data_IF_615906165107
#
_entry.id   IF_615906165107
#
_cell.length_a   1.000
_cell.length_b   1.000
_cell.length_c   1.000
_cell.angle_alpha   90.00
_cell.angle_beta   90.00
_cell.angle_gamma   90.00
#
_symmetry.space_group_name_H-M   'P 1'
#
loop_
_entity.id
_entity.type
_entity.pdbx_description
1 polymer ?
#
# COMPACT_ATOMS: atom_id res chain seq x y z
N UNK A 1 18.87 5.76 8.18
CA UNK A 1 18.26 5.11 7.22
C UNK A 1 16.46 5.13 7.34
N UNK A 2 15.83 5.36 6.58
CA UNK A 2 14.66 5.03 7.04
C UNK A 2 14.13 3.67 6.09
N UNK A 3 12.79 3.14 6.97
CA UNK A 3 12.88 1.88 5.86
C UNK A 3 11.10 2.04 5.62
N UNK A 4 11.48 2.11 4.49
CA UNK A 4 9.87 2.04 3.69
C UNK A 4 9.47 0.35 3.17
N UNK A 5 8.27 0.10 4.12
CA UNK A 5 7.62 -1.20 3.36
C UNK A 5 6.40 -0.96 1.68
N UNK A 6 6.68 -1.50 0.96
CA UNK A 6 5.87 -1.67 0.02
C UNK A 6 4.79 -2.74 -0.03
N UNK A 7 3.73 -2.61 0.15
CA UNK A 7 2.68 -3.37 0.31
C UNK A 7 2.09 -3.90 -1.45
N UNK A 8 2.47 -4.32 -2.45
CA UNK A 8 2.08 -4.33 -3.64
C UNK A 8 1.03 -5.44 -3.41
N UNK A 9 -0.32 -4.89 -3.82
CA UNK A 9 -1.88 -5.44 -3.70
C UNK A 9 -1.91 -5.97 -5.26
N UNK A 10 -0.88 -5.60 -6.60
CA UNK A 10 -1.17 -5.93 -7.86
C UNK A 10 -0.89 -7.19 -8.22
N UNK A 11 -1.80 -7.82 -8.31
CA UNK A 11 -1.95 -9.62 -9.22
C UNK A 11 -0.59 -9.67 -10.40
N UNK A 12 -0.52 -8.63 -10.89
CA UNK A 12 0.52 -8.78 -12.09
C UNK A 12 1.84 -8.07 -12.03
N UNK A 13 2.41 -9.51 -12.15
CA UNK A 13 3.99 -9.44 -11.73
C UNK A 13 4.83 -8.15 -12.35
N UNK A 14 4.47 -7.87 -13.52
CA UNK A 14 5.29 -6.75 -14.57
C UNK A 14 4.03 -5.46 -14.40
N UNK A 15 3.22 -5.58 -13.90
CA UNK A 15 1.79 -4.36 -13.85
C UNK A 15 1.82 -2.67 -13.65
N UNK A 16 0.85 -2.37 -14.15
CA UNK A 16 1.89 -0.93 -14.22
C UNK A 16 1.73 -0.44 -12.89
N UNK A 17 0.84 -0.66 -11.79
CA UNK A 17 1.18 -0.61 -10.42
C UNK A 17 2.70 -0.67 -9.97
N UNK A 18 3.27 -1.65 -10.46
CA UNK A 18 4.74 -1.86 -9.83
C UNK A 18 5.84 -0.77 -10.49
N UNK A 19 5.10 -0.95 -12.00
CA UNK A 19 5.94 0.48 -12.62
C UNK A 19 5.94 1.66 -11.92
N UNK A 20 4.63 2.12 -11.78
CA UNK A 20 3.98 3.30 -10.76
C UNK A 20 5.40 3.61 -9.41
N UNK A 21 5.34 2.52 -8.95
CA UNK A 21 6.42 2.45 -7.79
C UNK A 21 7.37 2.77 -7.74
N UNK A 22 7.98 1.66 -8.79
CA UNK A 22 9.33 1.80 -8.92
C UNK A 22 9.86 3.54 -9.02
N UNK A 23 9.14 3.93 -10.22
CA UNK A 23 9.55 5.57 -10.36
C UNK A 23 8.93 6.44 -9.46
N UNK A 24 8.56 6.05 -8.06
CA UNK A 24 8.32 6.56 -7.26
C UNK A 24 9.47 6.78 -6.02
N UNK A 25 9.93 5.45 -5.91
CA UNK A 25 10.60 5.36 -5.37
C UNK A 25 11.99 5.84 -5.64
N UNK A 26 12.45 5.82 -7.16
CA UNK A 26 13.27 6.09 -7.75
C UNK A 26 13.66 8.15 -7.41
N UNK A 27 12.24 8.82 -7.85
CA UNK A 27 12.36 10.44 -6.88
C UNK A 27 12.55 10.42 -5.61
N UNK A 28 12.21 9.39 -4.23
CA UNK A 28 12.24 9.39 -3.25
C UNK A 28 13.97 8.92 -2.46
N UNK A 29 14.72 8.34 -3.37
CA UNK A 29 15.77 8.09 -3.47
C UNK A 29 16.66 9.30 -3.70
N UNK A 30 16.43 10.28 -4.32
CA UNK A 30 16.53 11.39 -4.62
C UNK A 30 17.38 12.48 -3.37
N UNK A 31 15.99 12.10 -2.46
CA UNK A 31 15.65 13.09 -1.37
C UNK A 31 16.72 12.55 -0.38
N UNK A 32 16.70 11.17 0.23
CA UNK A 32 16.90 10.55 1.18
C UNK A 32 17.53 9.56 0.90
N UNK A 33 18.26 8.45 2.02
CA UNK A 33 18.74 7.09 1.46
C UNK A 33 17.92 6.09 2.13
N UNK A 34 16.66 5.44 1.74
CA UNK A 34 16.14 4.32 2.43
C UNK A 34 16.51 3.13 2.04
N UNK A 35 15.73 1.93 2.91
CA UNK A 35 15.89 1.04 2.95
C UNK A 35 14.24 0.02 2.39
N UNK A 36 14.77 -0.22 1.48
CA UNK A 36 13.18 -0.96 0.44
C UNK A 36 13.25 -2.39 0.80
N UNK A 37 11.59 -2.54 1.52
CA UNK A 37 11.06 -4.17 1.56
C UNK A 37 9.84 -4.10 1.05
N UNK A 38 9.91 -5.06 -0.58
CA UNK A 38 8.59 -4.85 -1.24
C UNK A 38 7.90 -6.68 -0.94
N UNK A 39 6.73 -6.58 -0.51
CA UNK A 39 5.94 -7.38 -0.53
C UNK A 39 4.83 -8.03 -1.20
N UNK A 40 4.92 -8.63 -2.05
CA UNK A 40 3.77 -9.03 -3.05
C UNK A 40 2.91 -10.18 -2.31
N UNK A 41 1.60 -9.09 -2.11
CA UNK A 41 0.42 -9.82 -1.15
C UNK A 41 -0.13 -10.79 -2.01
N UNK A 42 -0.23 -11.31 -3.53
CA UNK A 42 -0.30 -12.29 -3.99
C UNK A 42 0.13 -13.54 -3.50
N UNK A 43 1.69 -13.10 -2.89
CA UNK A 43 2.31 -14.55 -2.59
C UNK A 43 2.26 -14.88 -1.24
N UNK A 44 1.57 -14.09 -0.30
CA UNK A 44 1.46 -14.15 1.17
C UNK A 44 1.15 -15.14 1.87
N UNK A 45 0.19 -15.75 1.17
CA UNK A 45 -0.70 -16.63 1.63
C UNK A 45 -1.82 -16.25 2.44
N UNK A 46 -2.21 -14.64 2.68
CA UNK A 46 -3.03 -13.99 3.19
C UNK A 46 -4.31 -14.45 3.76
N UNK A 47 -5.19 -15.00 4.44
CA UNK A 47 -6.65 -15.22 4.44
C UNK A 47 -7.35 -13.83 4.59
N UNK A 48 -8.33 -13.79 4.73
CA UNK A 48 -9.27 -12.83 4.84
C UNK A 48 -9.67 -12.93 6.32
N UNK A 49 -9.78 -11.52 7.34
CA UNK A 49 -10.41 -11.37 8.27
C UNK A 49 -11.64 -12.37 8.53
N UNK A 50 -11.58 -12.93 9.62
CA UNK A 50 -13.01 -13.59 10.44
C UNK A 50 -13.60 -12.92 11.31
N UNK A 51 -13.58 -11.63 11.84
CA UNK A 51 -13.82 -10.79 12.88
C UNK A 51 -14.25 -12.09 14.02
N UNK A 52 -12.74 -13.09 14.30
CA UNK A 52 -12.90 -13.98 15.13
C UNK A 52 -12.27 -13.30 16.70
N UNK A 53 -11.89 -11.82 16.95
CA UNK A 53 -11.06 -11.31 17.98
C UNK A 53 -9.97 -12.53 18.45
N UNK A 54 -9.37 -13.22 18.12
CA UNK A 54 -8.76 -14.68 18.75
C UNK A 54 -7.15 -13.73 18.69
N UNK A 55 -7.03 -12.78 18.05
CA UNK A 55 -5.77 -11.46 17.35
C UNK A 55 -5.68 -10.65 19.04
N UNK A 56 -6.99 -10.35 19.66
CA UNK A 56 -7.26 -9.58 20.82
C UNK A 56 -6.70 -10.61 21.46
N UNK A 57 -6.42 -11.58 21.99
CA UNK A 57 -6.48 -12.84 23.23
C UNK A 57 -4.92 -12.92 22.90
N UNK A 58 -4.43 -13.15 21.59
CA UNK A 58 -3.13 -14.17 21.74
C UNK A 58 -1.91 -13.14 21.01
N UNK A 59 -1.84 -11.95 21.74
CA UNK A 59 -0.58 -11.19 21.29
C UNK A 59 -0.94 -10.56 20.03
N UNK A 60 -2.05 -10.64 19.40
CA UNK A 60 -1.46 -9.83 17.70
C UNK A 60 -1.47 -11.03 16.37
N UNK A 61 -1.60 -12.52 16.97
CA UNK A 61 -1.51 -13.56 16.46
C UNK A 61 -2.78 -13.62 15.57
N UNK A 62 -2.48 -13.42 14.13
CA UNK A 62 -3.88 -14.01 13.34
C UNK A 62 -4.19 -15.41 13.34
N UNK A 63 -5.38 -15.78 13.81
CA UNK A 63 -5.79 -17.55 13.65
C UNK A 63 -6.44 -17.60 12.24
N UNK A 64 -6.35 -17.03 11.73
CA UNK A 64 -6.81 -17.34 10.17
C UNK A 64 -5.85 -17.74 9.40
N UNK A 65 -4.80 -17.08 9.29
CA UNK A 65 -3.26 -17.30 8.22
C UNK A 65 -2.18 -17.46 9.47
N UNK A 66 -0.83 -17.94 9.18
CA UNK A 66 0.58 -17.34 10.15
C UNK A 66 1.39 -16.21 9.74
N UNK A 67 0.77 -16.00 8.04
CA UNK A 67 1.64 -14.96 7.32
C UNK A 67 1.23 -13.69 7.88
N UNK A 68 0.21 -12.77 8.44
CA UNK A 68 -0.09 -12.43 8.96
C UNK A 68 0.72 -11.49 10.08
N UNK A 69 1.57 -12.41 10.89
CA UNK A 69 2.34 -12.01 11.85
C UNK A 69 3.75 -11.66 11.23
N UNK A 70 4.09 -12.31 10.19
CA UNK A 70 5.39 -11.88 9.45
C UNK A 70 5.00 -10.58 8.78
N UNK A 71 4.15 -10.69 8.16
CA UNK A 71 4.04 -9.17 7.44
C UNK A 71 3.54 -8.21 8.45
N UNK A 72 3.08 -7.95 9.61
CA UNK A 72 2.60 -7.28 10.60
C UNK A 72 3.89 -7.02 11.29
N UNK A 73 5.12 -7.74 11.53
CA UNK A 73 6.33 -7.34 12.13
C UNK A 73 6.81 -6.34 10.85
N UNK A 74 6.94 -6.76 9.65
CA UNK A 74 7.62 -5.84 8.61
C UNK A 74 7.03 -4.66 8.70
N UNK A 75 5.76 -4.42 9.20
CA UNK A 75 4.90 -3.09 8.74
C UNK A 75 5.09 -2.26 9.98
N UNK A 76 5.36 -3.26 11.11
CA UNK A 76 5.49 -2.33 12.64
C UNK A 76 7.48 -1.85 12.58
N UNK A 77 7.75 -2.68 11.85
CA UNK A 77 9.64 -1.96 11.88
C UNK A 77 9.33 -0.83 10.80
N UNK A 78 8.82 -0.96 10.04
CA UNK A 78 8.86 0.32 8.96
C UNK A 78 8.56 1.81 9.13
N UNK A 79 8.84 3.01 8.57
CA UNK A 79 8.84 4.47 8.85
C UNK A 79 8.10 4.64 7.95
N UNK A 80 7.61 4.47 6.74
CA UNK A 80 7.06 4.95 5.88
C UNK A 80 6.11 3.51 5.18
N UNK A 81 5.25 3.15 5.01
CA UNK A 81 4.39 2.24 3.86
C UNK A 81 3.75 2.97 2.83
N UNK A 82 3.89 2.38 1.47
CA UNK A 82 3.19 2.52 0.48
C UNK A 82 2.28 1.30 0.20
N UNK A 83 1.06 1.73 -0.30
CA UNK A 83 0.44 1.02 -0.55
C UNK A 83 -0.17 0.73 -1.69
N UNK A 84 0.02 0.09 -2.55
CA UNK A 84 0.13 -0.03 -3.68
C UNK A 84 -1.17 -0.99 -4.57
N UNK A 85 -2.04 0.05 -4.77
CA UNK A 85 -3.10 -0.80 -5.81
C UNK A 85 -3.57 -0.43 -7.10
N UNK A 86 -3.88 -1.72 -8.14
CA UNK A 86 -4.69 -1.29 -9.20
C UNK A 86 -6.16 -0.88 -8.68
N UNK A 87 -6.86 -0.28 -9.07
CA UNK A 87 -8.18 -0.08 -8.91
C UNK A 87 -9.11 -0.82 -9.24
N UNK A 88 -9.69 -1.61 -8.37
CA UNK A 88 -10.76 -2.78 -8.64
C UNK A 88 -12.56 -2.48 -8.31
N UNK A 89 -13.52 -2.52 -9.32
CA UNK A 89 -14.48 -1.82 -8.83
C UNK A 89 -14.91 -0.87 -7.84
N UNK A 90 -14.27 0.19 -8.33
CA UNK A 90 -14.16 1.59 -7.33
C UNK A 90 -13.32 1.61 -5.76
N UNK A 91 -12.70 0.48 -5.47
CA UNK A 91 -11.75 0.31 -4.60
C UNK A 91 -10.04 -0.47 -4.53
N UNK A 92 -9.51 -0.43 -3.45
CA UNK A 92 -8.61 -1.30 -3.65
C UNK A 92 -8.23 -2.78 -4.10
N UNK A 93 -7.61 -3.54 -3.99
CA UNK A 93 -7.43 -4.72 -4.74
C UNK A 93 -7.90 -5.97 -3.39
N UNK A 94 -8.30 -6.76 -3.93
CA UNK A 94 -8.89 -7.91 -2.72
C UNK A 94 -7.82 -7.93 -1.76
N UNK A 95 -6.27 -8.59 -2.55
CA UNK A 95 -5.27 -8.56 -2.09
C UNK A 95 -4.54 -7.58 -0.57
N UNK A 96 -4.92 -5.99 -1.18
CA UNK A 96 -4.49 -4.99 -0.31
C UNK A 96 -5.28 -4.93 0.68
N UNK A 97 -7.02 -5.37 0.51
CA UNK A 97 -7.83 -5.00 1.54
C UNK A 97 -7.56 -5.69 2.97
N UNK A 98 -7.37 -7.09 1.81
CA UNK A 98 -6.90 -8.08 3.18
C UNK A 98 -5.69 -8.30 4.09
N UNK A 99 -4.60 -7.30 3.45
CA UNK A 99 -3.30 -7.15 4.02
C UNK A 99 -3.96 -6.07 5.43
N UNK A 100 -4.49 -4.84 4.54
CA UNK A 100 -5.36 -3.81 5.70
C UNK A 100 -6.20 -4.03 6.67
N UNK A 101 -6.79 -5.20 6.64
CA UNK A 101 -7.57 -5.85 7.64
C UNK A 101 -6.96 -6.38 9.13
N UNK A 102 -5.71 -6.82 8.39
CA UNK A 102 -4.92 -7.47 9.29
C UNK A 102 -4.12 -6.52 10.58
N UNK A 103 -4.48 -5.26 9.82
CA UNK A 103 -3.75 -4.61 10.99
C UNK A 103 -4.69 -4.13 12.56
N UNK A 104 -5.90 -4.27 12.05
CA UNK A 104 -6.70 -4.72 12.89
C UNK A 104 -5.93 -5.11 14.43
N UNK A 105 -5.28 -6.49 14.26
CA UNK A 105 -4.72 -7.42 14.70
C UNK A 105 -3.73 -6.92 15.99
N UNK A 106 -2.71 -5.53 15.44
CA UNK A 106 -2.23 -4.82 16.03
C UNK A 106 -2.41 -3.11 16.47
N UNK A 107 -3.41 -2.97 15.97
CA UNK A 107 -4.08 -1.49 16.58
C UNK A 107 -4.03 -1.01 18.07
N UNK A 108 -3.52 -1.87 18.78
CA UNK A 108 -3.16 -1.34 19.95
C UNK A 108 -1.92 -1.09 20.03
N UNK A 109 -1.03 -1.59 19.66
CA UNK A 109 0.67 -0.94 19.17
C UNK A 109 0.78 0.20 17.87
N UNK A 110 -0.26 -0.17 17.38
CA UNK A 110 0.38 0.67 15.77
C UNK A 110 -0.26 2.28 16.01
N UNK A 111 -1.11 2.66 16.65
CA UNK A 111 -2.16 4.03 16.91
C UNK A 111 -1.02 4.77 17.64
N UNK A 112 -0.01 4.20 18.69
CA UNK A 112 1.03 4.94 19.06
C UNK A 112 1.90 5.06 18.11
N UNK A 113 1.98 4.82 16.89
CA UNK A 113 3.77 4.82 16.28
C UNK A 113 3.26 5.72 15.23
N UNK A 114 3.92 7.16 15.06
CA UNK A 114 3.91 7.50 13.80
C UNK A 114 3.87 6.58 12.38
N UNK A 115 3.66 6.69 11.68
CA UNK A 115 4.26 6.43 10.15
C UNK A 115 3.24 7.39 9.20
N UNK A 116 4.35 7.34 7.78
CA UNK A 116 3.71 7.94 7.14
C UNK A 116 3.32 7.05 6.12
N UNK A 117 2.06 7.13 5.14
CA UNK A 117 1.44 6.69 4.24
C UNK A 117 1.59 7.06 3.22
N UNK A 118 2.21 6.53 2.10
CA UNK A 118 2.08 6.63 0.07
C UNK A 118 1.42 5.87 -0.41
N UNK A 119 0.14 6.59 -1.16
CA UNK A 119 -0.75 5.72 -1.60
C UNK A 119 -0.53 5.81 -2.74
N UNK A 120 -0.31 4.58 -3.47
CA UNK A 120 -0.38 4.37 -5.36
C UNK A 120 -1.78 3.81 -5.86
N UNK A 121 -2.16 4.25 -7.00
CA UNK A 121 -3.28 3.62 -7.53
C UNK A 121 -3.18 4.07 -8.72
N UNK A 122 -3.17 2.41 -9.90
CA UNK A 122 -3.33 3.17 -11.04
C UNK A 122 -4.50 2.17 -11.42
N UNK A 123 -5.68 2.98 -12.28
CA UNK A 123 -6.90 2.83 -12.79
C UNK A 123 -6.93 3.03 -14.32
N UNK A 124 -8.19 2.16 -15.03
CA UNK A 124 -8.18 2.49 -16.11
C UNK A 124 -8.95 3.79 -16.66
N UNK A 125 -9.25 3.96 -16.11
CA UNK A 125 -9.78 5.51 -16.04
C UNK A 125 -9.09 7.05 -15.95
N UNK A 126 -9.68 8.08 -16.19
CA UNK A 126 -8.36 9.40 -16.21
C UNK A 126 -8.61 9.37 -14.17
N UNK A 127 -7.46 10.15 -14.24
CA UNK A 127 -7.15 10.52 -12.98
C UNK A 127 -8.11 11.26 -11.81
N UNK A 128 -8.39 11.98 -12.59
CA UNK A 128 -9.81 12.98 -12.25
C UNK A 128 -11.07 12.22 -11.56
N UNK A 129 -11.13 10.82 -12.24
CA UNK A 129 -12.48 9.91 -12.38
C UNK A 129 -12.64 10.10 -10.16
N UNK A 130 -13.56 10.15 -9.81
CA UNK A 130 -13.87 9.80 -8.34
C UNK A 130 -13.25 8.37 -7.98
N UNK A 131 -13.27 7.74 -8.71
CA UNK A 131 -12.67 5.84 -8.38
C UNK A 131 -11.44 6.51 -7.30
N UNK A 132 -10.66 7.25 -7.57
CA UNK A 132 -9.28 7.52 -6.94
C UNK A 132 -10.12 8.28 -5.72
N UNK A 133 -10.85 9.46 -5.77
CA UNK A 133 -11.32 9.73 -4.51
C UNK A 133 -11.56 8.86 -3.23
N UNK A 134 -12.68 8.22 -4.24
CA UNK A 134 -12.59 7.31 -2.48
C UNK A 134 -11.92 6.15 -2.34
N UNK A 135 -11.20 5.96 -2.63
CA UNK A 135 -9.73 5.23 -2.22
C UNK A 135 -8.86 5.92 -1.14
N UNK A 136 -8.62 7.22 -1.74
CA UNK A 136 -8.14 8.19 -0.52
C UNK A 136 -8.65 8.45 0.10
N UNK A 137 -10.04 8.81 0.58
CA UNK A 137 -10.69 8.80 1.73
C UNK A 137 -10.80 7.84 2.49
N UNK A 138 -10.88 6.13 2.03
CA UNK A 138 -10.78 5.05 2.73
C UNK A 138 -9.44 5.22 3.68
N UNK A 139 -8.33 5.92 2.72
CA UNK A 139 -7.15 5.37 3.54
C UNK A 139 -6.79 6.45 4.50
N UNK A 140 -7.03 7.91 4.17
CA UNK A 140 -7.68 9.11 4.76
C UNK A 140 -8.25 8.47 6.60
N UNK A 141 -9.02 7.89 6.17
CA UNK A 141 -10.03 7.40 7.49
C UNK A 141 -9.14 6.11 8.21
N UNK A 142 -8.49 5.28 7.44
CA UNK A 142 -7.48 4.82 8.75
C UNK A 142 -6.33 5.57 9.01
N UNK A 143 -5.60 5.99 8.60
CA UNK A 143 -4.78 7.27 8.71
C UNK A 143 -5.22 8.00 9.93
N UNK A 144 -6.54 8.59 9.83
CA UNK A 144 -6.77 9.38 11.40
C UNK A 144 -6.99 8.22 12.50
N UNK A 145 -7.87 6.82 12.34
CA UNK A 145 -8.06 5.97 13.17
C UNK A 145 -6.57 5.37 13.78
N UNK A 146 -5.78 5.54 12.84
CA UNK A 146 -4.21 5.00 13.16
C UNK A 146 -3.40 6.00 13.93
N UNK A 147 -3.42 7.69 14.00
CA UNK A 147 -2.56 7.97 13.99
C UNK A 147 -1.32 8.75 12.87
N UNK A 148 -1.52 7.66 12.02
CA UNK A 148 -0.73 8.02 10.87
C UNK A 148 -0.99 8.92 9.78
N UNK A 149 -0.08 9.33 9.02
CA UNK A 149 -0.87 10.24 7.79
C UNK A 149 -0.37 9.60 6.88
N UNK A 150 -1.25 10.86 6.07
CA UNK A 150 -1.18 10.14 4.48
C UNK A 150 -0.39 11.38 3.74
N UNK A 151 0.65 10.92 3.12
CA UNK A 151 1.99 12.41 2.77
C UNK A 151 1.71 12.31 0.89
N UNK A 152 1.42 11.29 0.68
CA UNK A 152 1.32 11.24 -0.84
C UNK A 152 0.22 10.91 -1.56
N UNK A 153 -0.37 10.97 -2.60
CA UNK A 153 -1.14 9.56 -3.27
C UNK A 153 -1.00 10.22 -4.71
N UNK A 154 -0.53 9.22 -5.03
CA UNK A 154 -0.31 8.52 -6.72
C UNK A 154 -1.21 8.34 -7.30
N UNK A 155 -1.35 8.73 -8.77
CA UNK A 155 -2.89 8.04 -9.20
C UNK A 155 -2.02 8.17 -10.85
N UNK A 156 -2.65 7.37 -11.46
CA UNK A 156 -2.17 6.97 -12.66
C UNK A 156 -3.30 6.02 -13.48
N UNK A 157 -3.60 6.14 -14.77
CA UNK A 157 -4.27 5.61 -15.79
C UNK A 157 -3.60 5.19 -16.50
N UNK A 158 -4.04 3.88 -16.60
CA UNK A 158 -3.84 2.67 -17.57
C UNK A 158 -4.40 1.00 -17.35
N UNK A 159 -5.12 1.26 -18.73
CA UNK A 159 -5.48 0.03 -18.76
C UNK A 159 -4.68 -1.45 -18.96
N UNK A 160 -4.27 -1.49 -20.07
CA UNK A 160 -3.69 -2.71 -20.89
C UNK A 160 -2.16 -2.76 -20.08
N UNK A 161 -1.67 -4.50 -20.31
CA UNK A 161 -0.63 -4.44 -18.85
C UNK A 161 1.08 -4.10 -19.50
N UNK A 162 1.27 -3.14 -18.75
CA UNK A 162 2.70 -2.43 -18.74
C UNK A 162 2.71 -1.06 -19.77
N UNK A 163 1.24 -0.51 -20.23
CA UNK A 163 0.84 0.34 -20.58
C UNK A 163 1.63 1.78 -19.88
N UNK A 164 1.79 1.75 -18.87
CA UNK A 164 1.93 2.52 -18.06
C UNK A 164 3.76 2.88 -18.24
N UNK A 165 4.59 1.93 -18.38
CA UNK A 165 5.59 1.74 -19.12
C UNK A 165 5.99 2.71 -20.36
N UNK A 166 4.86 2.99 -21.22
CA UNK A 166 5.21 3.63 -22.79
C UNK A 166 4.31 4.97 -22.44
N UNK A 167 4.43 5.44 -21.01
CA UNK A 167 3.83 7.36 -20.90
C UNK A 167 5.11 7.78 -20.05
N UNK A 168 5.88 8.17 -21.11
CA UNK A 168 7.40 8.94 -19.73
C UNK A 168 6.95 10.01 -19.52
N UNK A 169 6.11 11.01 -19.77
CA UNK A 169 5.34 11.87 -19.13
C UNK A 169 4.94 11.76 -17.82
N UNK A 170 3.74 10.60 -17.78
CA UNK A 170 3.23 10.19 -16.49
C UNK A 170 4.28 9.75 -15.55
N UNK A 171 5.54 8.97 -15.88
CA UNK A 171 6.24 8.16 -15.55
C UNK A 171 7.45 9.51 -14.70
N UNK A 172 7.58 10.35 -15.23
CA UNK A 172 8.44 11.63 -14.86
C UNK A 172 7.91 12.31 -13.69
N UNK A 173 6.34 12.26 -13.75
CA UNK A 173 5.16 13.12 -12.63
C UNK A 173 5.65 12.15 -11.56
N UNK A 174 4.97 10.98 -11.65
CA UNK A 174 5.18 10.06 -10.37
C UNK A 174 6.76 10.27 -10.13
N UNK A 175 7.53 10.24 -10.56
CA UNK A 175 9.28 10.67 -10.12
C UNK A 175 9.35 11.94 -9.08
N UNK A 176 8.84 12.65 -9.60
CA UNK A 176 8.65 14.27 -8.94
C UNK A 176 7.83 14.33 -7.93
N UNK A 177 6.60 13.72 -8.28
CA UNK A 177 6.03 13.39 -6.55
C UNK A 177 7.07 12.50 -5.39
N UNK A 178 7.58 11.57 -5.23
CA UNK A 178 8.54 11.33 -4.49
C UNK A 178 9.73 12.04 -4.43
N UNK A 179 9.72 13.26 -5.08
CA UNK A 179 10.80 14.07 -4.77
C UNK A 179 10.38 14.88 -3.66
#
# INVERSE_FOLDING_TARGET
MKKVIILNGSPRANGNTLCAVKHLLSGMDKKASLAYTEVNLTKEGLNPCLACDACKKNGGFCASDKASAALMEKVLDSDIIVLATPVYWWGVSAQLKTAIDKFYSKSDIMGPMEKKIVLVTVGAAPVDDPQYDLIQQQIEFICSHSNWKLIAHVKASAFEPGELATKPEVLREIELQGE
#
